data_IF_215879486618
#
_entry.id   IF_215879486618
#
_cell.length_a   1.000
_cell.length_b   1.000
_cell.length_c   1.000
_cell.angle_alpha   90.00
_cell.angle_beta   90.00
_cell.angle_gamma   90.00
#
_symmetry.space_group_name_H-M   'P 1'
#
loop_
_entity.id
_entity.type
_entity.pdbx_description
1 polymer ?
#
# COMPACT_ATOMS: atom_id res chain seq x y z
N UNK A 1 -21.10 -15.84 3.65
CA UNK A 1 -19.95 -16.17 3.28
C UNK A 1 -19.58 -15.16 2.29
N UNK A 2 -18.31 -14.46 2.83
CA UNK A 2 -18.31 -12.81 2.23
C UNK A 2 -18.43 -12.85 0.80
N UNK A 3 -18.99 -11.99 -0.04
CA UNK A 3 -19.56 -11.39 -1.44
C UNK A 3 -17.82 -11.96 -2.20
N UNK A 4 -17.68 -12.83 -3.32
CA UNK A 4 -16.58 -12.75 -3.98
C UNK A 4 -16.86 -11.61 -5.03
N UNK A 5 -15.75 -10.97 -5.52
CA UNK A 5 -15.85 -9.96 -6.47
C UNK A 5 -16.71 -10.11 -8.10
N UNK A 6 -17.24 -9.20 -8.76
CA UNK A 6 -18.14 -9.48 -9.74
C UNK A 6 -16.63 -10.08 -11.02
N UNK A 7 -15.47 -9.31 -11.55
CA UNK A 7 -14.42 -9.78 -11.94
C UNK A 7 -13.23 -9.68 -11.26
N UNK A 8 -12.25 -10.39 -11.79
CA UNK A 8 -10.88 -9.97 -11.70
C UNK A 8 -10.08 -9.52 -12.80
N UNK A 9 -9.59 -8.41 -12.79
CA UNK A 9 -8.79 -7.84 -14.01
C UNK A 9 -7.03 -7.58 -13.77
N UNK A 10 -5.90 -7.89 -14.02
CA UNK A 10 -4.93 -8.04 -14.24
C UNK A 10 -4.35 -7.42 -15.12
N UNK A 11 -3.68 -6.06 -15.20
CA UNK A 11 -3.21 -4.67 -16.50
C UNK A 11 -2.20 -5.64 -16.06
N UNK A 12 -1.33 -5.34 -17.23
CA UNK A 12 0.29 -5.02 -17.56
C UNK A 12 0.45 -3.71 -17.45
N UNK A 13 0.20 -2.81 -17.61
CA UNK A 13 0.61 -1.52 -17.68
C UNK A 13 -0.68 -0.53 -16.44
N UNK A 14 0.07 0.45 -16.21
CA UNK A 14 -0.67 1.62 -15.50
C UNK A 14 -1.73 2.38 -15.87
N UNK A 15 -0.91 2.52 -17.58
CA UNK A 15 -2.65 3.26 -18.51
C UNK A 15 -3.49 2.07 -18.16
N UNK A 16 -3.43 0.91 -18.89
CA UNK A 16 -4.40 0.02 -18.58
C UNK A 16 -5.30 -0.19 -17.60
N UNK A 17 -4.27 -0.52 -16.25
CA UNK A 17 -5.37 -0.13 -15.04
C UNK A 17 -6.10 0.84 -14.64
N UNK A 18 -5.46 2.23 -15.00
CA UNK A 18 -6.23 3.52 -14.55
C UNK A 18 -7.52 3.50 -15.86
N UNK A 19 -7.70 2.76 -16.65
CA UNK A 19 -8.74 2.77 -17.93
C UNK A 19 -9.86 1.83 -17.33
N UNK A 20 -9.46 0.95 -16.36
CA UNK A 20 -10.33 0.23 -15.78
C UNK A 20 -10.75 0.66 -14.79
N UNK A 21 -10.00 1.09 -13.99
CA UNK A 21 -10.39 1.87 -12.85
C UNK A 21 -11.57 2.60 -12.57
N UNK A 22 -11.70 3.56 -14.08
CA UNK A 22 -12.14 4.65 -14.34
C UNK A 22 -13.93 4.00 -14.33
N UNK A 23 -13.86 2.55 -14.21
CA UNK A 23 -15.95 2.15 -14.38
C UNK A 23 -15.80 2.55 -12.80
N UNK A 24 -17.41 2.45 -13.11
CA UNK A 24 -18.20 2.47 -12.10
C UNK A 24 -18.07 1.20 -11.09
N UNK A 25 -17.95 1.12 -9.99
CA UNK A 25 -18.10 -0.62 -9.34
C UNK A 25 -16.53 -1.14 -9.68
N UNK A 26 -15.55 -0.73 -9.64
CA UNK A 26 -14.03 -1.15 -9.70
C UNK A 26 -13.28 -0.93 -8.98
N UNK A 27 -12.48 -1.27 -8.60
CA UNK A 27 -11.91 -1.06 -6.92
C UNK A 27 -10.42 -1.91 -6.87
N UNK A 28 -9.41 -1.28 -6.90
CA UNK A 28 -8.03 -1.01 -6.74
C UNK A 28 -7.79 -2.56 -5.80
N UNK A 29 -6.80 -3.65 -6.43
CA UNK A 29 -6.53 -4.25 -5.22
C UNK A 29 -5.21 -4.38 -4.98
N UNK A 30 -5.02 -4.15 -4.26
CA UNK A 30 -3.02 -3.95 -3.72
C UNK A 30 -2.91 -5.42 -2.88
N UNK A 31 -2.79 -5.27 -1.70
CA UNK A 31 -2.30 -6.07 -0.89
C UNK A 31 -3.55 -6.57 -0.30
N UNK A 32 -4.77 -6.62 -0.87
CA UNK A 32 -5.95 -6.88 0.00
C UNK A 32 -6.67 -6.60 1.62
N UNK A 33 -5.68 -6.37 2.44
CA UNK A 33 -5.79 -6.50 3.95
C UNK A 33 -7.26 -5.82 4.49
N UNK A 34 -7.55 -4.59 3.78
CA UNK A 34 -9.15 -3.65 3.97
C UNK A 34 -10.22 -4.01 3.07
N UNK A 35 -9.16 -4.57 1.53
CA UNK A 35 -10.26 -5.02 0.36
C UNK A 35 -11.27 -6.44 0.87
N UNK A 36 -10.45 -7.03 0.81
CA UNK A 36 -10.85 -8.43 1.13
C UNK A 36 -11.18 -9.03 2.42
N UNK A 37 -11.72 -8.27 3.75
CA UNK A 37 -11.62 -8.21 4.99
C UNK A 37 -13.35 -8.65 4.79
N UNK A 38 -14.11 -7.37 4.09
CA UNK A 38 -15.34 -7.46 4.08
C UNK A 38 -15.85 -8.27 2.70
N UNK A 39 -16.90 -7.86 2.13
CA UNK A 39 -17.88 -7.60 1.38
C UNK A 39 -17.14 -7.31 0.21
N UNK A 40 -16.66 -7.41 -1.18
CA UNK A 40 -16.19 -7.01 -2.47
C UNK A 40 -17.70 -6.81 -3.36
N UNK A 41 -17.94 -5.41 -3.38
CA UNK A 41 -19.22 -5.05 -4.80
C UNK A 41 -18.39 -4.84 -5.90
N UNK A 42 -18.52 -5.48 -7.14
CA UNK A 42 -18.13 -5.22 -8.09
C UNK A 42 -16.94 -5.67 -8.16
N UNK A 43 -16.35 -5.23 -9.47
CA UNK A 43 -14.89 -5.85 -9.89
C UNK A 43 -14.09 -5.20 -9.51
N UNK A 44 -12.60 -6.42 -9.43
CA UNK A 44 -11.22 -5.68 -8.63
C UNK A 44 -10.37 -5.32 -9.66
N UNK A 45 -9.37 -4.63 -9.73
CA UNK A 45 -8.04 -4.71 -10.81
C UNK A 45 -6.77 -4.72 -9.89
N UNK A 46 -5.97 -5.90 -9.77
CA UNK A 46 -4.76 -6.15 -9.44
C UNK A 46 -3.55 -5.19 -9.72
N UNK A 47 -3.08 -4.58 -9.02
CA UNK A 47 -1.77 -3.83 -9.37
C UNK A 47 -0.44 -4.19 -9.34
N UNK A 48 -0.77 -5.94 -8.89
CA UNK A 48 0.96 -6.06 -8.34
C UNK A 48 1.67 -6.28 -9.51
N UNK A 49 1.40 -6.50 -10.41
CA UNK A 49 2.44 -6.86 -11.70
C UNK A 49 2.70 -5.64 -12.41
N UNK A 50 2.53 -3.87 -12.02
CA UNK A 50 2.65 -3.02 -12.52
C UNK A 50 3.72 -2.39 -12.14
N UNK A 51 4.43 -2.96 -11.31
CA UNK A 51 6.16 -2.98 -10.68
C UNK A 51 5.95 -1.84 -9.90
N UNK A 52 5.26 -1.47 -9.34
CA UNK A 52 5.05 -0.03 -7.95
C UNK A 52 5.68 -0.31 -6.84
N UNK A 53 7.14 -1.30 -6.69
CA UNK A 53 7.58 -1.88 -5.51
C UNK A 53 8.75 -0.83 -5.42
N UNK A 54 9.13 -0.27 -6.39
CA UNK A 54 10.39 0.46 -6.25
C UNK A 54 10.83 0.98 -4.47
N UNK A 55 11.91 1.02 -4.28
CA UNK A 55 12.28 2.22 -3.29
C UNK A 55 13.69 2.54 -3.78
N UNK A 56 13.36 4.37 -3.64
CA UNK A 56 14.62 5.08 -4.32
C UNK A 56 14.62 6.54 -3.25
N UNK A 57 16.35 6.19 -3.09
CA UNK A 57 16.42 7.70 -2.25
C UNK A 57 17.60 8.06 -2.67
N UNK A 58 17.16 9.22 -2.20
CA UNK A 58 17.82 10.76 -2.91
C UNK A 58 18.49 11.31 -1.68
N UNK A 59 19.22 12.60 -1.82
CA UNK A 59 19.80 13.12 -0.61
C UNK A 59 18.87 13.80 0.29
N UNK A 60 17.83 13.85 -0.27
CA UNK A 60 16.48 14.41 1.10
C UNK A 60 14.89 13.71 0.75
N UNK A 61 15.16 12.65 -0.15
CA UNK A 61 13.65 12.25 -0.24
C UNK A 61 13.58 10.67 -0.18
N UNK A 62 12.42 10.32 -0.10
CA UNK A 62 12.67 8.59 -0.09
C UNK A 62 11.40 8.26 -1.36
N UNK A 63 11.78 8.18 -1.73
CA UNK A 63 10.02 7.22 -2.75
C UNK A 63 10.13 6.06 -2.54
N UNK A 64 8.95 5.50 -2.73
CA UNK A 64 8.43 4.36 -2.30
C UNK A 64 7.27 3.94 -3.19
N UNK A 65 7.04 2.88 -3.76
CA UNK A 65 6.39 2.63 -4.49
C UNK A 65 4.94 2.14 -3.90
N UNK A 66 3.13 2.00 -4.09
CA UNK A 66 2.64 2.16 -3.46
C UNK A 66 2.11 0.39 -3.56
N UNK A 67 2.92 -0.39 -4.23
CA UNK A 67 2.49 -2.06 -3.64
C UNK A 67 3.56 -2.74 -3.10
N UNK A 68 4.42 -1.35 -2.60
CA UNK A 68 5.56 -2.34 -2.03
C UNK A 68 4.97 -3.24 -0.49
N UNK A 69 4.95 -3.95 -0.11
CA UNK A 69 4.45 -4.35 1.46
C UNK A 69 5.13 -3.92 2.61
N UNK A 70 4.43 -4.10 3.03
CA UNK A 70 4.95 -2.71 4.98
C UNK A 70 6.62 -3.92 5.25
N UNK A 71 6.27 -5.15 5.06
CA UNK A 71 7.28 -5.84 5.84
C UNK A 71 8.72 -6.15 5.10
N UNK A 72 8.29 -5.51 3.61
CA UNK A 72 9.88 -5.27 2.55
C UNK A 72 10.38 -3.42 2.94
N UNK A 73 8.87 -2.95 2.87
CA UNK A 73 9.61 -1.78 3.21
C UNK A 73 10.56 -1.35 4.09
N UNK A 74 10.17 -2.16 5.79
CA UNK A 74 10.87 -2.39 6.76
C UNK A 74 12.31 -2.85 6.39
N UNK A 75 12.49 -3.47 5.39
CA UNK A 75 14.06 -4.35 5.30
C UNK A 75 14.49 -3.35 4.55
N UNK A 76 13.75 -2.32 3.40
CA UNK A 76 14.53 -1.43 2.82
C UNK A 76 15.28 -0.48 3.09
N UNK A 77 14.13 0.46 5.00
CA UNK A 77 14.86 0.85 5.50
C UNK A 77 16.09 1.52 5.86
N UNK A 78 17.22 2.14 6.24
CA UNK A 78 18.70 1.91 7.13
C UNK A 78 18.00 1.26 8.38
N UNK A 79 18.84 0.57 9.08
CA UNK A 79 18.65 0.43 10.15
C UNK A 79 19.45 1.24 11.26
N UNK A 80 19.09 2.58 11.53
CA UNK A 80 19.45 3.87 11.91
C UNK A 80 18.67 4.29 12.96
N UNK A 81 18.87 4.06 14.09
CA UNK A 81 17.64 5.09 15.11
C UNK A 81 17.52 6.44 15.32
N UNK A 82 18.87 7.16 14.73
CA UNK A 82 18.70 8.32 14.66
C UNK A 82 18.41 9.20 13.05
N UNK A 83 18.26 8.34 12.18
CA UNK A 83 17.72 8.62 10.78
C UNK A 83 15.80 9.11 10.58
N UNK A 84 15.57 10.22 10.34
CA UNK A 84 13.79 10.22 10.63
C UNK A 84 13.10 8.87 9.69
N UNK A 85 13.81 8.08 9.48
CA UNK A 85 13.21 6.85 8.49
C UNK A 85 12.74 5.93 10.39
N UNK A 86 13.19 6.06 10.99
CA UNK A 86 13.12 4.90 12.30
C UNK A 86 11.70 5.40 12.62
N UNK A 87 10.87 6.55 12.83
CA UNK A 87 9.46 6.58 13.03
C UNK A 87 8.74 5.89 12.02
N UNK A 88 9.19 5.83 10.72
CA UNK A 88 8.24 4.83 9.94
C UNK A 88 8.67 3.54 10.09
N UNK A 89 9.61 3.10 10.59
CA UNK A 89 9.93 1.69 10.83
C UNK A 89 9.09 1.26 12.35
N UNK A 90 9.59 2.39 12.96
CA UNK A 90 8.31 1.87 14.17
C UNK A 90 6.76 1.55 13.98
N UNK A 91 6.56 3.04 13.10
CA UNK A 91 4.99 2.58 12.90
C UNK A 91 4.34 1.24 11.94
N UNK A 92 5.33 1.27 11.01
CA UNK A 92 5.12 -0.17 10.32
C UNK A 92 4.67 -1.54 11.24
N UNK A 93 5.94 -1.44 12.26
CA UNK A 93 6.11 -2.14 13.14
C UNK A 93 4.79 -2.43 14.24
N UNK A 94 3.84 -1.58 14.30
CA UNK A 94 2.67 -0.96 15.09
C UNK A 94 1.97 -1.55 14.49
N UNK A 95 1.96 -1.17 12.85
CA UNK A 95 0.51 -1.40 11.81
C UNK A 95 -0.33 -2.93 12.43
N UNK A 96 0.34 -3.73 12.52
CA UNK A 96 0.04 -5.36 12.72
C UNK A 96 1.01 -6.10 12.92
N UNK A 97 0.58 -7.23 13.20
CA UNK A 97 1.86 -9.01 13.05
C UNK A 97 2.09 -9.08 11.54
N UNK A 98 3.01 -10.06 11.54
CA UNK A 98 3.65 -10.15 10.92
C UNK A 98 2.72 -10.51 9.40
N UNK A 99 2.27 -11.38 9.24
CA UNK A 99 1.06 -12.02 8.52
C UNK A 99 0.39 -10.49 7.75
N UNK A 100 -0.11 -9.67 8.50
CA UNK A 100 -0.85 -8.53 8.19
C UNK A 100 0.71 -7.72 7.41
N UNK A 101 1.63 -7.81 7.76
CA UNK A 101 2.84 -6.86 7.19
C UNK A 101 3.23 -7.16 5.84
N UNK A 102 3.57 -8.71 5.38
CA UNK A 102 3.69 -9.43 4.55
C UNK A 102 2.73 -9.08 3.25
N UNK A 103 1.28 -8.85 3.34
CA UNK A 103 0.22 -8.65 2.75
C UNK A 103 -0.19 -6.95 2.53
N UNK A 104 -0.13 -6.41 3.18
CA UNK A 104 -0.16 -4.93 3.43
C UNK A 104 0.44 -4.21 2.31
N UNK A 105 0.13 -3.18 2.00
CA UNK A 105 0.85 -2.43 1.03
C UNK A 105 1.30 -1.13 1.70
N UNK A 106 2.33 -0.20 1.10
CA UNK A 106 2.44 0.78 2.13
C UNK A 106 0.80 1.63 1.38
N UNK A 107 0.94 2.06 -0.44
CA UNK A 107 -0.51 2.42 -0.97
C UNK A 107 -1.57 1.86 -0.59
N UNK A 108 -1.84 0.70 -0.08
CA UNK A 108 -3.04 0.05 0.31
C UNK A 108 -3.38 0.33 1.46
N UNK A 109 -2.42 0.85 2.24
CA UNK A 109 -2.63 1.46 4.01
C UNK A 109 -3.10 2.46 3.70
N UNK A 110 -2.49 3.64 3.32
CA UNK A 110 -2.94 4.86 2.80
C UNK A 110 -4.86 5.35 1.99
N UNK A 111 -4.69 4.19 0.91
CA UNK A 111 -6.11 4.73 0.22
C UNK A 111 -7.35 3.40 1.53
N UNK A 112 -6.84 3.03 2.09
CA UNK A 112 -8.00 2.41 3.61
C UNK A 112 -8.31 3.40 4.42
N UNK A 113 -7.08 4.89 4.67
CA UNK A 113 -7.88 6.05 5.77
C UNK A 113 -8.22 5.01 7.01
N UNK A 114 -7.82 4.40 7.48
CA UNK A 114 -7.85 3.70 8.72
C UNK A 114 -7.51 5.27 9.86
N UNK A 115 -8.40 5.35 10.75
CA UNK A 115 -8.54 6.27 11.48
C UNK A 115 -7.63 6.23 12.64
N UNK A 116 -6.74 5.17 13.21
CA UNK A 116 -6.40 4.66 13.66
C UNK A 116 -5.29 4.18 13.53
N UNK A 117 -4.48 4.78 12.21
CA UNK A 117 -3.55 4.06 11.56
C UNK A 117 -1.86 4.96 12.31
N UNK A 118 -1.24 4.18 12.90
CA UNK A 118 0.23 4.99 13.49
C UNK A 118 1.09 4.88 12.03
N UNK A 119 0.71 4.40 10.69
CA UNK A 119 1.62 4.88 9.52
C UNK A 119 0.95 6.11 8.94
N UNK A 120 -0.24 6.07 9.20
CA UNK A 120 -0.68 7.49 8.34
C UNK A 120 0.16 8.78 9.31
N UNK A 121 -0.13 8.63 10.47
CA UNK A 121 0.76 9.72 11.64
C UNK A 121 1.81 9.65 11.15
N UNK A 122 2.49 8.75 11.00
CA UNK A 122 3.81 8.82 10.67
C UNK A 122 4.09 9.56 9.61
N UNK A 123 3.59 9.17 8.29
CA UNK A 123 3.37 9.88 7.49
C UNK A 123 3.35 10.99 7.37
N UNK A 124 2.15 11.73 7.51
CA UNK A 124 2.15 13.19 8.07
C UNK A 124 3.12 13.75 8.58
N UNK A 125 3.39 12.95 10.04
CA UNK A 125 4.55 14.06 10.43
C UNK A 125 6.05 14.12 9.68
N UNK A 126 6.42 12.82 8.89
CA UNK A 126 7.12 12.85 7.61
C UNK A 126 7.33 13.61 6.64
N UNK A 127 6.16 14.66 6.63
CA UNK A 127 5.59 15.72 5.61
C UNK A 127 5.47 14.78 4.03
N UNK A 128 4.59 13.37 3.73
CA UNK A 128 5.17 12.41 3.09
C UNK A 128 3.72 12.70 1.91
N UNK A 129 4.30 13.13 0.67
CA UNK A 129 3.75 13.34 -0.42
C UNK A 129 3.11 11.95 -1.56
N UNK A 130 1.85 12.42 -2.00
CA UNK A 130 1.57 11.43 -3.01
C UNK A 130 1.48 12.28 -4.41
N UNK A 131 2.16 10.77 -5.37
CA UNK A 131 2.16 11.25 -6.49
C UNK A 131 1.31 10.43 -7.33
#
# INVERSE_FOLDING_TARGET
MPKSPSAFYQPATLPEALQLLAKPDVLPLAGGTKLLAGDVQGAVVDLQKLGLTAVTRNTHTLTIGATLPLAELTKALPDDDTSPTALLRQAITLAGPNTYRNAATLGGTIASRLPDSELLAALLVLDAVLT
#
